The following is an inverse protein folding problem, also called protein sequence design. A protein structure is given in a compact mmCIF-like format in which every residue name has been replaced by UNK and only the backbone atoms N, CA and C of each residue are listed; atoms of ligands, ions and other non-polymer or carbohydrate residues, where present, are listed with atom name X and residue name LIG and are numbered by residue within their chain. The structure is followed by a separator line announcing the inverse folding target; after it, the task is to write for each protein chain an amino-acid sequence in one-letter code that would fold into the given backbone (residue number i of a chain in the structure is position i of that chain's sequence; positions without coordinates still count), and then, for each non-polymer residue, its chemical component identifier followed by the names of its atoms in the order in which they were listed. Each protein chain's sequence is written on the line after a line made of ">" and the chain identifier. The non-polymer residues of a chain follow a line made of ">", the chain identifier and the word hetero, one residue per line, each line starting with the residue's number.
data_IF_962236364669
#
_entry.id   IF_962236364669
#
_cell.length_a   1.000
_cell.length_b   1.000
_cell.length_c   1.000
_cell.angle_alpha   90.00
_cell.angle_beta   90.00
_cell.angle_gamma   90.00
#
_symmetry.space_group_name_H-M   'P 1'
#
loop_
_entity.id
_entity.type
_entity.pdbx_description
1 polymer ?
#
# COMPACT_ATOMS: atom_id res chain seq x y z
N UNK A 1 -13.35 15.40 9.63
CA UNK A 1 -12.41 15.18 8.65
C UNK A 1 -11.27 16.24 8.71
N UNK A 2 -10.62 15.64 8.82
CA UNK A 2 -8.82 16.49 8.39
C UNK A 2 -8.55 16.65 7.16
N UNK A 3 -8.44 17.77 6.65
CA UNK A 3 -7.66 17.92 5.46
C UNK A 3 -6.39 17.44 5.14
N UNK A 4 -6.11 17.41 4.38
CA UNK A 4 -4.47 17.44 4.03
C UNK A 4 -3.80 18.58 4.14
N UNK A 5 -2.81 18.51 4.32
CA UNK A 5 -1.92 19.69 4.31
C UNK A 5 -1.04 19.89 3.16
N UNK A 6 -0.85 20.74 2.66
CA UNK A 6 -0.06 21.16 1.18
C UNK A 6 0.47 20.04 0.80
N UNK A 7 1.89 19.76 1.87
CA UNK A 7 3.08 18.82 1.72
C UNK A 7 2.37 16.87 1.27
N UNK A 8 1.48 17.20 1.93
CA UNK A 8 0.50 15.71 2.30
C UNK A 8 -0.26 15.70 0.27
N UNK A 9 -0.83 16.86 -0.18
CA UNK A 9 -1.62 16.86 -1.16
C UNK A 9 -0.44 16.78 -2.12
N UNK A 10 0.35 17.38 -2.15
CA UNK A 10 1.45 17.24 -3.37
C UNK A 10 1.61 15.74 -3.53
N UNK A 11 2.49 15.47 -2.59
CA UNK A 11 2.56 13.82 -1.97
C UNK A 11 1.62 12.90 -2.85
N UNK A 12 0.64 12.66 -2.98
CA UNK A 12 -0.55 12.45 -3.26
C UNK A 12 -1.02 12.40 -4.36
N UNK A 13 -0.42 13.79 -5.18
CA UNK A 13 -0.77 13.98 -6.48
C UNK A 13 0.42 13.54 -7.49
N UNK A 14 1.99 13.89 -6.99
CA UNK A 14 3.24 12.84 -7.47
C UNK A 14 2.83 11.43 -7.40
N UNK A 15 1.97 11.06 -6.61
CA UNK A 15 2.19 9.14 -6.52
C UNK A 15 1.01 9.26 -7.63
N UNK A 16 -0.05 9.71 -8.16
CA UNK A 16 -1.11 9.67 -9.12
C UNK A 16 -0.49 9.66 -10.53
N UNK A 17 0.16 11.14 -10.43
CA UNK A 17 1.31 11.20 -11.87
C UNK A 17 2.24 10.03 -12.13
N UNK A 18 2.62 9.91 -11.29
CA UNK A 18 3.53 9.03 -11.68
C UNK A 18 2.97 7.03 -12.01
N UNK A 19 1.82 6.75 -10.89
CA UNK A 19 1.10 5.82 -11.60
C UNK A 19 0.07 5.89 -12.95
N UNK A 20 -0.16 6.45 -13.09
CA UNK A 20 -0.22 6.74 -14.64
C UNK A 20 0.43 7.10 -15.71
N UNK A 21 2.01 6.82 -15.73
CA UNK A 21 2.84 7.00 -16.57
C UNK A 21 3.91 5.74 -16.53
N UNK A 22 3.65 4.77 -17.61
CA UNK A 22 4.29 3.47 -17.37
C UNK A 22 5.67 3.46 -17.48
N UNK A 23 6.60 4.43 -17.71
CA UNK A 23 8.03 4.69 -17.76
C UNK A 23 7.76 5.61 -16.74
N UNK A 24 7.26 5.70 -15.88
CA UNK A 24 8.25 6.43 -14.16
C UNK A 24 8.44 5.62 -12.93
N UNK A 25 9.52 5.61 -12.75
CA UNK A 25 10.58 5.16 -11.83
C UNK A 25 9.43 4.82 -10.38
N UNK A 26 9.30 3.79 -9.61
CA UNK A 26 8.32 3.66 -8.70
C UNK A 26 8.55 4.93 -7.31
N UNK A 27 7.37 5.53 -7.08
CA UNK A 27 7.65 6.34 -5.51
C UNK A 27 8.31 5.68 -4.60
N UNK A 28 9.39 6.18 -3.80
CA UNK A 28 9.59 5.35 -2.64
C UNK A 28 9.77 6.28 -1.91
N UNK A 29 9.30 6.76 -0.60
CA UNK A 29 8.86 7.90 0.06
C UNK A 29 8.91 7.22 1.95
N UNK A 30 10.50 7.72 2.44
CA UNK A 30 9.89 7.49 3.76
C UNK A 30 9.27 8.58 4.46
N UNK A 31 7.57 8.72 5.00
CA UNK A 31 6.92 9.37 5.24
C UNK A 31 7.26 9.78 6.63
N UNK A 32 7.26 10.57 7.56
CA UNK A 32 7.79 10.88 9.22
C UNK A 32 7.14 12.44 9.48
N UNK A 33 6.70 12.63 11.00
CA UNK A 33 6.55 13.57 11.44
C UNK A 33 5.87 12.97 13.06
N UNK A 34 5.29 14.01 13.53
CA UNK A 34 4.73 14.02 14.93
C UNK A 34 3.72 12.76 15.22
N UNK A 35 3.18 12.63 16.34
CA UNK A 35 2.04 11.42 16.47
C UNK A 35 1.23 12.34 16.03
N UNK A 36 -0.16 12.03 15.52
CA UNK A 36 -1.44 12.76 15.01
C UNK A 36 -1.11 13.72 13.69
N UNK A 37 0.12 13.83 13.20
CA UNK A 37 -0.10 14.59 11.91
C UNK A 37 -0.54 14.06 10.72
N UNK A 38 -1.70 13.08 10.79
CA UNK A 38 -2.26 12.74 9.41
C UNK A 38 -1.36 11.32 8.45
N UNK A 39 -0.59 11.02 9.27
CA UNK A 39 0.29 9.83 8.08
C UNK A 39 -0.56 8.53 7.74
N UNK A 40 -1.37 8.39 8.96
CA UNK A 40 -2.22 6.97 8.85
C UNK A 40 -2.91 7.32 7.50
N UNK A 41 -3.75 8.44 7.94
CA UNK A 41 -4.58 8.88 6.52
C UNK A 41 -3.92 8.83 5.03
N UNK A 42 -2.68 9.76 5.12
CA UNK A 42 -2.64 9.73 3.57
C UNK A 42 -2.03 8.19 3.38
N UNK A 43 -1.22 7.71 3.60
CA UNK A 43 -1.17 6.41 3.36
C UNK A 43 -2.35 5.37 2.94
N UNK A 44 -3.49 5.74 3.79
CA UNK A 44 -5.01 5.30 3.65
C UNK A 44 -5.44 5.83 1.74
N UNK A 45 -5.42 7.05 1.98
CA UNK A 45 -5.95 7.78 0.62
C UNK A 45 -5.15 7.33 -0.23
N UNK A 46 -3.27 7.44 -0.15
CA UNK A 46 -2.97 6.94 -1.29
C UNK A 46 -3.43 5.77 -1.69
N UNK A 47 -3.33 4.67 -0.87
CA UNK A 47 -4.30 3.23 -1.34
C UNK A 47 -5.76 3.95 -2.46
N UNK A 48 -6.23 4.20 -1.50
CA UNK A 48 -7.50 4.31 -2.35
C UNK A 48 -7.78 5.00 -3.69
N UNK A 49 -6.62 6.47 -3.54
CA UNK A 49 -6.68 6.76 -4.98
C UNK A 49 -6.05 5.71 -5.76
N UNK A 50 -4.94 5.44 -5.81
CA UNK A 50 -4.35 4.40 -6.27
C UNK A 50 -5.21 3.16 -6.67
N UNK A 51 -5.93 2.93 -5.84
CA UNK A 51 -7.23 1.80 -6.33
C UNK A 51 -7.98 1.95 -7.54
N UNK A 52 -8.93 3.19 -6.79
CA UNK A 52 -9.34 3.83 -8.12
C UNK A 52 -8.97 4.29 -9.21
N UNK A 53 -7.74 4.71 -9.31
CA UNK A 53 -7.30 5.01 -11.05
C UNK A 53 -6.57 3.68 -11.76
N UNK A 54 -6.19 3.08 -10.84
CA UNK A 54 -5.51 1.30 -11.81
C UNK A 54 -7.20 0.89 -11.81
N UNK A 55 -8.19 0.31 -11.11
CA UNK A 55 -9.18 -0.20 -11.21
C UNK A 55 -10.20 -0.18 -12.38
N UNK A 56 -9.82 0.59 -13.52
CA UNK A 56 -10.28 0.53 -14.79
C UNK A 56 -11.05 -0.79 -15.77
N UNK A 57 -11.38 -1.75 -14.81
CA UNK A 57 -12.26 -2.19 -14.87
C UNK A 57 -12.39 -4.24 -14.39
N UNK A 58 -11.69 -4.15 -12.75
CA UNK A 58 -11.57 -4.87 -12.52
C UNK A 58 -11.41 -5.01 -10.44
N UNK A 59 -12.62 -5.02 -10.25
CA UNK A 59 -13.15 -4.63 -8.90
C UNK A 59 -13.14 -5.75 -8.13
N UNK A 60 -12.67 -7.25 -8.38
CA UNK A 60 -12.29 -8.20 -7.76
C UNK A 60 -11.02 -7.72 -6.85
N UNK A 61 -9.78 -7.28 -7.04
CA UNK A 61 -8.71 -7.08 -6.49
C UNK A 61 -8.33 -5.80 -5.89
N UNK A 62 -7.60 -5.71 -4.78
CA UNK A 62 -6.68 -4.36 -4.66
C UNK A 62 -5.57 -4.42 -5.77
N UNK A 63 -5.44 -3.30 -6.34
CA UNK A 63 -4.02 -2.77 -6.64
C UNK A 63 -2.84 -2.40 -5.82
N UNK A 64 -3.03 -2.46 -4.66
CA UNK A 64 -2.44 -1.79 -3.35
C UNK A 64 -2.51 -2.08 -2.08
N UNK A 65 -1.38 -2.53 -1.38
CA UNK A 65 -1.60 -3.33 0.14
C UNK A 65 -0.98 -2.55 0.49
N UNK A 66 -1.50 -2.51 2.17
CA UNK A 66 -0.97 -1.26 3.32
C UNK A 66 -0.43 -2.55 3.93
N UNK A 67 0.53 -2.29 4.46
CA UNK A 67 1.66 -3.31 5.74
C UNK A 67 1.83 -1.81 6.98
N UNK A 68 1.64 -2.33 8.64
CA UNK A 68 2.20 -1.88 9.21
C UNK A 68 2.67 -2.85 10.46
N UNK A 69 4.05 -2.36 11.34
CA UNK A 69 4.27 -3.15 12.35
C UNK A 69 3.59 -3.78 13.23
N UNK A 70 2.40 -3.59 13.32
CA UNK A 70 1.87 -3.86 14.45
C UNK A 70 0.50 -4.60 14.08
N UNK A 71 -0.76 -5.36 14.61
CA UNK A 71 -1.57 -5.44 14.26
C UNK A 71 -2.77 -4.53 14.36
N UNK A 72 -2.42 -3.79 15.66
CA UNK A 72 -3.59 -2.70 16.10
C UNK A 72 -3.34 -1.77 14.77
N UNK A 73 -1.65 -1.37 14.42
CA UNK A 73 -2.02 0.06 13.39
C UNK A 73 -2.32 -0.53 12.02
N UNK A 74 -2.22 -2.19 11.83
CA UNK A 74 -2.54 -2.77 10.81
C UNK A 74 -3.92 -2.48 10.50
N UNK A 75 -4.58 -2.61 11.49
CA UNK A 75 -6.46 -2.58 11.74
C UNK A 75 -6.91 -1.54 11.32
N UNK A 76 -6.00 -0.36 11.64
CA UNK A 76 -6.36 0.91 11.47
C UNK A 76 -6.06 1.51 10.36
N UNK A 77 -5.61 1.04 9.61
CA UNK A 77 -5.48 1.42 7.91
C UNK A 77 -6.14 0.45 6.78
N UNK A 78 -6.90 -0.10 7.41
CA UNK A 78 -7.92 -1.27 6.59
C UNK A 78 -6.57 -2.12 6.13
N UNK A 79 -5.35 -2.71 6.66
CA UNK A 79 -3.86 -3.53 6.12
C UNK A 79 -3.80 -4.23 6.73
N UNK A 80 -2.42 -5.36 6.57
CA UNK A 80 -2.23 -6.45 7.27
C UNK A 80 -0.62 -5.98 7.89
N UNK A 81 -0.42 -6.84 8.82
CA UNK A 81 0.77 -6.92 9.44
C UNK A 81 2.17 -6.61 8.58
N UNK A 82 2.86 -6.17 8.67
CA UNK A 82 4.15 -6.47 7.24
C UNK A 82 4.59 -7.81 7.34
N UNK A 83 4.60 -8.93 8.73
CA UNK A 83 4.96 -10.38 9.21
C UNK A 83 4.21 -10.93 8.14
N UNK A 84 2.73 -10.80 8.58
CA UNK A 84 1.71 -11.27 7.89
C UNK A 84 1.42 -11.21 6.47
N UNK A 85 1.81 -10.24 5.88
CA UNK A 85 2.58 -10.11 4.40
C UNK A 85 3.42 -11.05 3.68
N UNK A 86 4.20 -10.88 4.66
CA UNK A 86 5.56 -12.02 4.10
C UNK A 86 5.59 -13.38 4.40
N UNK A 87 4.65 -13.73 4.99
CA UNK A 87 4.04 -15.14 5.25
C UNK A 87 3.43 -15.67 3.65
N UNK A 88 2.60 -14.75 3.70
CA UNK A 88 1.35 -14.84 2.32
C UNK A 88 2.42 -15.07 1.21
N UNK A 89 3.74 -13.91 0.81
CA UNK A 89 4.11 -13.72 -0.12
C UNK A 89 5.37 -14.99 -0.22
N UNK A 90 5.72 -15.44 0.52
CA UNK A 90 6.17 -16.80 0.70
C UNK A 90 5.51 -18.05 0.33
N UNK A 91 4.55 -18.47 0.44
CA UNK A 91 3.08 -19.54 0.45
C UNK A 91 2.88 -19.61 -0.88
N UNK A 92 3.04 -17.85 -1.75
CA UNK A 92 2.66 -17.72 -3.02
C UNK A 92 4.00 -18.15 -3.92
N UNK A 93 4.77 -17.77 -3.90
CA UNK A 93 6.14 -18.33 -4.21
C UNK A 93 6.43 -19.64 -4.66
N UNK A 94 6.15 -20.15 -6.03
CA UNK A 94 5.98 -21.23 -6.89
C UNK A 94 7.62 -22.08 -6.67
N UNK A 95 8.56 -21.71 -6.07
CA UNK A 95 9.47 -22.96 -5.97
C UNK A 95 9.13 -23.18 -4.39
N UNK A 96 8.64 -23.06 -3.79
CA UNK A 96 8.44 -23.72 -2.37
C UNK A 96 7.31 -24.93 -2.63
N UNK A 97 6.19 -24.53 -3.58
CA UNK A 97 5.14 -25.69 -3.60
C UNK A 97 6.07 -26.87 -4.05
N UNK A 98 6.73 -26.82 -4.63
CA UNK A 98 7.45 -28.44 -5.56
C UNK A 98 8.15 -28.75 -4.84
N UNK A 99 8.58 -28.13 -3.41
CA UNK A 99 9.11 -29.39 -2.14
C UNK A 99 8.42 -29.55 -1.26
N UNK A 100 6.86 -29.13 -1.17
CA UNK A 100 6.28 -29.57 -0.42
C UNK A 100 5.58 -31.35 -0.69
N UNK A 101 5.39 -31.43 -2.23
CA UNK A 101 5.04 -32.40 -2.90
C UNK A 101 5.85 -33.08 -3.62
N UNK A 102 7.25 -33.12 -2.74
CA UNK A 102 8.37 -34.73 -3.14
C UNK A 102 8.56 -35.49 -1.63
N UNK A 103 7.83 -34.96 -0.90
CA UNK A 103 8.07 -35.77 0.49
C UNK A 103 6.65 -36.64 0.64
#
# INVERSE_FOLDING_TARGET
>A
MTMTNAEQYELLRENIHRNRRPSSPPLWVFFTGPAGCGKAFVRRLAMELCNWYNTGNNTAYNAFVICAGTGKAAVAVAGTTVRGFQALWEDHQPQKRRRAHRQ
#
